data_IF_161040120603
#
_entry.id   IF_161040120603
#
_cell.length_a   1.000
_cell.length_b   1.000
_cell.length_c   1.000
_cell.angle_alpha   90.00
_cell.angle_beta   90.00
_cell.angle_gamma   90.00
#
_symmetry.space_group_name_H-M   'P 1'
#
loop_
_entity.id
_entity.type
_entity.pdbx_description
1 polymer ?
#
# COMPACT_ATOMS: atom_id res chain seq x y z
N UNK A 1 -12.25 -7.57 -12.08
CA UNK A 1 -10.65 -7.25 -11.90
C UNK A 1 -9.97 -8.07 -10.60
N UNK A 2 -8.90 -8.64 -10.71
CA UNK A 2 -8.29 -9.99 -10.04
C UNK A 2 -7.30 -9.25 -9.20
N UNK A 3 -7.20 -9.44 -7.68
CA UNK A 3 -5.98 -9.16 -6.87
C UNK A 3 -5.61 -10.28 -6.27
N UNK A 4 -4.62 -10.77 -6.00
CA UNK A 4 -3.75 -11.73 -5.36
C UNK A 4 -4.96 -12.92 -6.07
N UNK A 5 -5.49 -14.24 -5.72
CA UNK A 5 -6.46 -15.09 -6.06
C UNK A 5 -7.68 -14.83 -6.01
N UNK A 6 -8.21 -13.37 -5.74
CA UNK A 6 -9.88 -13.31 -5.54
C UNK A 6 -9.96 -12.27 -7.00
N UNK A 7 -11.44 -12.40 -7.18
CA UNK A 7 -12.21 -11.79 -8.07
C UNK A 7 -13.05 -10.42 -7.75
N UNK A 8 -12.59 -9.21 -7.97
CA UNK A 8 -13.46 -8.08 -7.47
C UNK A 8 -14.58 -7.83 -8.56
N UNK A 9 -15.63 -7.01 -8.44
CA UNK A 9 -16.37 -5.96 -9.21
C UNK A 9 -17.32 -6.50 -8.88
N UNK A 10 -18.38 -6.69 -8.04
CA UNK A 10 -19.76 -7.19 -8.30
C UNK A 10 -20.65 -7.02 -7.20
N UNK A 11 -19.64 -6.16 -5.89
CA UNK A 11 -19.94 -5.50 -4.69
C UNK A 11 -19.35 -4.19 -3.88
N UNK A 12 -19.49 -3.46 -2.83
CA UNK A 12 -18.35 -3.05 -2.32
C UNK A 12 -17.23 -4.06 -1.49
N UNK A 13 -16.06 -3.72 -1.50
CA UNK A 13 -15.27 -4.35 -0.89
C UNK A 13 -14.50 -3.42 -0.16
N UNK A 14 -14.20 -3.73 0.72
CA UNK A 14 -13.60 -2.91 2.50
C UNK A 14 -12.10 -3.90 2.31
N UNK A 15 -11.04 -2.46 2.71
CA UNK A 15 -10.10 -2.48 2.58
C UNK A 15 -9.45 -2.19 4.20
N UNK A 16 -9.17 -3.15 4.73
CA UNK A 16 -9.08 -3.11 5.98
C UNK A 16 -7.06 -2.52 6.38
N UNK A 17 -6.82 -1.32 7.20
CA UNK A 17 -5.33 -0.59 7.31
C UNK A 17 -4.82 -1.18 9.06
N UNK A 18 -4.01 -1.45 8.22
CA UNK A 18 -2.24 -2.16 9.42
C UNK A 18 -1.62 -1.38 9.25
N UNK A 19 -1.21 -0.28 10.13
CA UNK A 19 -0.02 0.51 10.11
C UNK A 19 0.62 -0.21 11.36
N UNK A 20 2.25 -0.67 10.69
CA UNK A 20 3.39 -1.13 11.23
C UNK A 20 4.40 -0.21 12.00
N UNK A 21 3.64 1.09 12.21
CA UNK A 21 4.78 1.72 12.71
C UNK A 21 5.32 1.81 13.84
N UNK A 22 6.07 1.89 14.59
CA UNK A 22 6.78 1.84 16.32
C UNK A 22 5.42 2.21 17.54
N UNK A 23 5.03 3.34 16.67
CA UNK A 23 3.85 3.94 18.00
C UNK A 23 2.45 3.15 17.54
N UNK A 24 2.53 2.44 16.89
CA UNK A 24 0.81 1.38 16.73
C UNK A 24 0.84 0.32 17.63
N UNK A 25 2.45 -0.02 18.14
CA UNK A 25 2.91 -1.31 18.58
C UNK A 25 3.61 -1.02 19.78
N UNK A 26 3.77 0.26 20.85
CA UNK A 26 4.19 0.09 21.43
C UNK A 26 4.98 -0.06 22.67
N UNK A 27 4.48 -1.53 23.04
CA UNK A 27 4.75 -2.28 24.25
C UNK A 27 5.74 -3.67 24.52
N UNK A 28 6.24 -3.78 23.46
CA UNK A 28 7.52 -4.27 23.36
C UNK A 28 8.04 -5.52 22.66
N UNK A 29 9.24 -5.24 21.89
CA UNK A 29 10.21 -5.37 21.24
C UNK A 29 9.73 -6.26 19.69
N UNK A 30 10.59 -6.31 18.67
CA UNK A 30 10.21 -6.88 17.21
C UNK A 30 9.24 -7.90 17.21
N UNK A 31 9.38 -8.84 18.21
CA UNK A 31 8.26 -10.08 17.86
C UNK A 31 7.16 -10.20 18.24
N UNK A 32 6.98 -8.77 19.51
CA UNK A 32 5.83 -8.26 20.04
C UNK A 32 4.90 -7.84 18.86
N UNK A 33 5.67 -6.96 18.14
CA UNK A 33 5.41 -5.89 17.03
C UNK A 33 4.67 -6.67 15.54
N UNK A 34 5.00 -7.92 15.24
CA UNK A 34 4.54 -9.20 14.21
C UNK A 34 3.24 -9.85 15.10
N UNK A 35 3.42 -10.37 16.15
CA UNK A 35 1.80 -11.04 16.96
C UNK A 35 0.94 -10.45 17.09
N UNK A 36 1.42 -8.93 17.37
CA UNK A 36 0.27 -7.39 17.63
C UNK A 36 -0.41 -7.28 15.90
N UNK A 37 0.61 -7.19 14.82
CA UNK A 37 0.00 -7.26 13.99
C UNK A 37 -0.79 -7.98 13.06
N UNK A 38 -0.83 -9.52 13.40
CA UNK A 38 -1.00 -10.68 12.90
C UNK A 38 -2.77 -10.76 13.93
N UNK A 39 -2.75 -10.37 15.03
CA UNK A 39 -4.06 -10.04 15.99
C UNK A 39 -4.73 -9.60 15.28
N UNK A 40 -4.35 -8.25 15.11
CA UNK A 40 -5.34 -6.94 14.53
C UNK A 40 -5.31 -7.07 12.69
N UNK A 41 -4.98 -8.33 12.36
CA UNK A 41 -4.90 -8.74 10.87
C UNK A 41 -6.13 -9.55 11.19
N UNK A 42 -6.17 -10.84 12.00
CA UNK A 42 -7.31 -11.37 12.30
C UNK A 42 -8.67 -10.74 12.41
N UNK A 43 -8.13 -9.85 13.42
CA UNK A 43 -9.70 -8.89 13.48
C UNK A 43 -10.36 -7.82 12.46
N UNK A 44 -9.55 -7.33 12.12
CA UNK A 44 -10.22 -6.71 10.77
C UNK A 44 -10.53 -7.70 9.51
N UNK A 45 -10.30 -9.00 9.72
CA UNK A 45 -10.73 -10.22 8.54
C UNK A 45 -12.28 -10.21 8.65
N UNK A 46 -12.28 -10.82 10.06
CA UNK A 46 -13.38 -11.05 10.98
C UNK A 46 -14.43 -9.93 10.90
N UNK A 47 -14.07 -8.74 10.92
CA UNK A 47 -14.99 -7.50 10.68
C UNK A 47 -15.47 -7.56 9.37
N UNK A 48 -14.78 -7.88 8.34
CA UNK A 48 -15.26 -7.70 7.13
C UNK A 48 -14.33 -7.18 6.21
N UNK A 49 -12.72 -7.16 6.44
CA UNK A 49 -11.85 -6.61 5.60
C UNK A 49 -11.75 -7.96 4.18
N UNK A 50 -11.78 -7.28 3.31
CA UNK A 50 -11.56 -7.94 2.22
C UNK A 50 -10.31 -8.00 1.69
N UNK A 51 -9.18 -6.57 2.15
CA UNK A 51 -8.51 -6.60 1.70
C UNK A 51 -7.24 -6.05 2.85
N UNK A 52 -6.12 -6.27 3.02
CA UNK A 52 -5.14 -5.66 4.19
C UNK A 52 -4.13 -4.89 3.71
N UNK A 53 -4.18 -3.32 4.08
CA UNK A 53 -3.62 -2.90 2.85
C UNK A 53 -2.43 -2.35 4.38
N UNK A 54 -1.48 -2.85 4.36
CA UNK A 54 -0.23 -2.45 4.70
C UNK A 54 0.64 -1.26 4.50
N UNK A 55 1.04 -0.31 5.70
CA UNK A 55 1.96 0.73 5.89
C UNK A 55 2.79 0.56 7.12
N UNK A 56 4.18 0.88 6.23
CA UNK A 56 5.39 1.12 7.09
C UNK A 56 5.59 2.52 7.78
N UNK A 57 5.63 3.18 6.76
CA UNK A 57 5.69 5.25 7.12
C UNK A 57 3.62 5.78 7.16
N UNK A 58 3.96 6.56 8.25
CA UNK A 58 2.93 7.24 8.68
C UNK A 58 2.57 8.60 6.77
N UNK A 59 1.58 8.65 6.78
CA UNK A 59 1.06 9.33 5.68
C UNK A 59 0.58 10.75 6.19
N UNK A 60 0.37 10.82 7.78
CA UNK A 60 -0.47 12.18 8.20
C UNK A 60 0.69 13.19 8.02
N UNK A 61 -0.52 14.03 8.20
CA UNK A 61 0.18 15.89 8.09
C UNK A 61 1.71 15.70 9.68
N UNK A 62 2.43 16.50 8.97
CA UNK A 62 4.05 16.43 10.01
C UNK A 62 4.53 15.07 10.40
N UNK A 63 4.23 14.02 9.47
CA UNK A 63 4.89 13.02 9.74
C UNK A 63 6.46 12.87 9.21
N UNK A 64 7.11 12.28 9.73
CA UNK A 64 9.30 11.52 9.47
C UNK A 64 8.92 10.84 8.83
N UNK A 65 9.57 11.15 7.71
CA UNK A 65 10.07 10.22 6.71
C UNK A 65 11.11 9.50 7.05
N UNK A 66 10.69 8.00 6.43
CA UNK A 66 12.13 6.79 7.42
C UNK A 66 12.53 6.09 5.92
N UNK A 67 13.80 6.29 5.73
CA UNK A 67 14.31 5.32 4.83
C UNK A 67 13.85 4.08 4.31
N UNK A 68 13.83 3.85 2.98
CA UNK A 68 13.16 2.39 2.48
C UNK A 68 14.02 1.31 3.14
N UNK A 69 15.20 1.17 3.42
CA UNK A 69 15.44 0.09 3.94
C UNK A 69 14.45 -0.10 5.64
N UNK A 70 14.61 1.18 6.13
CA UNK A 70 13.76 0.96 7.60
C UNK A 70 12.00 0.82 6.65
N UNK A 71 11.87 1.19 6.27
CA UNK A 71 10.46 0.90 5.86
C UNK A 71 10.09 -0.73 5.25
N UNK A 72 11.42 -1.17 4.25
CA UNK A 72 10.85 -2.40 3.87
C UNK A 72 11.19 -3.47 5.56
N UNK A 73 11.98 -3.02 6.52
CA UNK A 73 12.17 -3.66 7.59
C UNK A 73 10.91 -4.13 8.22
N UNK A 74 9.96 -2.74 8.44
CA UNK A 74 8.64 -2.77 8.88
C UNK A 74 7.91 -3.75 8.25
N UNK A 75 7.74 -3.66 7.09
CA UNK A 75 6.41 -4.21 6.25
C UNK A 75 6.80 -5.63 5.83
N UNK A 76 8.06 -6.01 5.45
CA UNK A 76 8.35 -7.41 4.95
C UNK A 76 8.01 -8.42 6.07
N UNK A 77 8.48 -8.21 7.17
CA UNK A 77 7.79 -9.65 7.86
C UNK A 77 6.19 -9.47 8.04
N UNK A 78 5.49 -8.97 8.11
CA UNK A 78 4.82 -8.61 8.74
C UNK A 78 3.38 -9.26 7.29
N UNK A 79 3.85 -8.33 5.78
CA UNK A 79 3.70 -9.14 4.60
C UNK A 79 3.86 -11.06 4.45
N UNK A 80 4.82 -11.16 4.69
CA UNK A 80 5.07 -12.72 4.75
C UNK A 80 4.30 -13.33 5.78
N UNK A 81 4.03 -12.97 6.62
CA UNK A 81 3.53 -13.54 7.84
C UNK A 81 1.62 -13.72 7.40
N UNK A 82 1.61 -12.50 6.91
CA UNK A 82 -0.17 -12.47 6.77
C UNK A 82 -0.27 -13.58 5.30
N UNK A 83 0.65 -13.61 4.59
CA UNK A 83 0.73 -14.45 3.70
C UNK A 83 0.82 -15.88 3.79
N UNK A 84 1.39 -16.36 4.91
CA UNK A 84 1.38 -17.87 5.46
C UNK A 84 0.38 -18.14 6.11
N UNK A 85 -0.31 -17.10 6.87
CA UNK A 85 -1.51 -17.65 8.19
C UNK A 85 -2.70 -16.86 7.72
N UNK A 86 -2.98 -16.26 6.93
CA UNK A 86 -4.31 -16.24 5.93
C UNK A 86 -4.54 -16.18 4.40
N UNK A 87 -5.83 -16.11 4.12
CA UNK A 87 -6.24 -16.14 2.78
C UNK A 87 -7.07 -14.96 2.50
N UNK A 88 -5.97 -13.54 2.43
CA UNK A 88 -6.73 -12.31 2.15
C UNK A 88 -5.53 -12.00 1.20
N UNK A 89 -6.17 -10.81 0.42
CA UNK A 89 -4.87 -10.17 -0.82
C UNK A 89 -4.74 -8.99 0.26
N UNK A 90 -2.99 -9.20 0.19
CA UNK A 90 -2.36 -7.65 0.37
C UNK A 90 -1.72 -6.83 -0.27
N UNK A 91 -2.44 -5.66 0.22
CA UNK A 91 -1.85 -4.32 -0.58
C UNK A 91 -0.73 -3.95 0.25
N UNK A 92 0.15 -3.32 -0.23
CA UNK A 92 1.30 -2.25 0.04
C UNK A 92 1.26 -0.88 0.41
N UNK A 93 0.90 0.40 0.81
CA UNK A 93 0.56 1.19 1.25
C UNK A 93 2.13 1.98 0.93
N UNK A 94 2.49 2.17 0.00
CA UNK A 94 3.83 3.07 -0.59
C UNK A 94 3.90 3.74 -1.79
N UNK A 95 4.66 5.05 -2.13
CA UNK A 95 4.74 5.69 -3.05
C UNK A 95 6.97 5.48 -2.97
N UNK A 96 7.50 4.40 -2.25
CA UNK A 96 8.63 4.21 -3.03
C UNK A 96 8.75 2.61 -3.54
N UNK A 97 9.40 3.05 -4.58
CA UNK A 97 9.61 1.73 -4.99
C UNK A 97 10.67 0.58 -4.95
N UNK A 98 11.52 0.79 -3.98
CA UNK A 98 12.01 -0.32 -3.28
C UNK A 98 11.44 -0.67 -2.67
N UNK A 99 10.36 -0.22 -1.76
CA UNK A 99 9.95 -0.86 -0.79
C UNK A 99 8.29 -1.42 -1.36
N UNK A 100 7.78 -1.11 -2.54
CA UNK A 100 6.71 -1.98 -3.11
C UNK A 100 8.09 -3.03 -3.83
N UNK A 101 8.48 -2.92 -4.46
CA UNK A 101 9.37 -4.27 -5.25
C UNK A 101 9.78 -5.24 -3.77
N UNK A 102 9.98 -5.27 -2.90
CA UNK A 102 10.39 -5.84 -1.43
C UNK A 102 9.40 -6.38 -1.37
N UNK A 103 7.79 -5.60 -1.01
CA UNK A 103 6.46 -5.83 -0.53
C UNK A 103 6.11 -6.64 -1.49
N UNK A 104 6.31 -6.77 -2.59
CA UNK A 104 5.80 -7.80 -3.85
C UNK A 104 6.36 -8.86 -3.74
N UNK A 105 7.82 -9.01 -3.75
CA UNK A 105 8.19 -10.10 -3.39
C UNK A 105 8.04 -10.82 -2.43
N UNK A 106 7.69 -10.08 -0.93
CA UNK A 106 7.02 -10.95 -0.13
C UNK A 106 5.70 -11.32 -0.11
N UNK A 107 4.80 -11.06 -1.23
CA UNK A 107 3.65 -11.88 -1.23
C UNK A 107 2.39 -10.31 -1.51
N UNK A 108 2.75 -9.39 -1.42
CA UNK A 108 1.63 -8.00 -1.71
C UNK A 108 1.16 -8.40 -3.30
N UNK A 109 -0.24 -8.29 -3.22
CA UNK A 109 -1.08 -8.35 -4.10
C UNK A 109 -1.35 -7.31 -5.02
N UNK A 110 -1.18 -6.07 -4.59
CA UNK A 110 -1.47 -4.88 -5.04
C UNK A 110 -0.61 -3.28 -4.30
N UNK A 111 -0.32 -2.81 -4.74
CA UNK A 111 0.81 -2.01 -4.66
C UNK A 111 -0.43 -0.23 -4.22
N UNK A 112 -0.60 0.35 -3.28
CA UNK A 112 -1.26 1.62 -3.32
C UNK A 112 -0.51 2.93 -2.65
N UNK A 113 -0.23 3.32 -4.05
CA UNK A 113 0.69 4.37 -4.52
C UNK A 113 -0.34 6.00 -4.09
N UNK A 114 -0.31 6.75 -2.77
CA UNK A 114 -0.55 7.79 -2.76
C UNK A 114 -0.42 9.09 -3.81
N UNK A 115 0.87 8.75 -4.55
CA UNK A 115 1.30 9.71 -5.35
C UNK A 115 0.94 9.42 -6.96
N UNK A 116 0.58 8.43 -7.12
CA UNK A 116 0.11 8.34 -8.68
C UNK A 116 1.09 8.43 -9.62
N UNK A 117 1.92 7.34 -9.41
CA UNK A 117 3.04 7.05 -9.96
C UNK A 117 4.60 8.18 -10.08
N UNK A 118 3.82 9.63 -9.50
CA UNK A 118 4.82 10.83 -9.64
C UNK A 118 5.64 10.91 -8.37
N UNK A 119 5.73 10.48 -7.78
CA UNK A 119 7.51 10.69 -6.55
C UNK A 119 8.37 9.48 -7.21
N UNK A 120 8.15 8.96 -7.17
CA UNK A 120 8.79 7.52 -7.75
C UNK A 120 8.86 6.89 -9.49
N UNK A 121 9.99 7.91 -10.35
CA UNK A 121 9.98 6.91 -11.56
C UNK A 121 9.91 5.73 -12.21
N UNK A 122 10.32 5.01 -11.25
CA UNK A 122 10.77 3.29 -10.79
C UNK A 122 9.23 2.91 -10.68
N UNK A 123 8.43 3.17 -9.85
CA UNK A 123 7.41 2.55 -9.41
C UNK A 123 6.34 2.23 -10.36
N UNK A 124 5.82 2.82 -11.44
CA UNK A 124 5.58 2.17 -12.71
C UNK A 124 6.12 1.08 -13.47
N UNK A 125 7.15 0.86 -13.17
CA UNK A 125 8.36 -0.06 -13.72
C UNK A 125 8.23 -1.45 -12.90
N UNK A 126 7.87 -1.18 -11.55
CA UNK A 126 8.17 -2.24 -10.39
C UNK A 126 6.51 -3.16 -10.38
N UNK A 127 5.71 -1.95 -10.72
CA UNK A 127 4.10 -2.58 -10.78
C UNK A 127 3.82 -3.23 -11.91
N UNK A 128 4.32 -2.82 -12.98
CA UNK A 128 4.37 -3.86 -14.69
C UNK A 128 5.18 -4.94 -14.42
N UNK A 129 6.25 -4.84 -14.09
CA UNK A 129 7.24 -6.34 -14.02
C UNK A 129 6.54 -7.62 -13.03
N UNK A 130 5.85 -6.86 -12.18
CA UNK A 130 5.43 -7.35 -10.66
C UNK A 130 4.25 -8.56 -11.06
N UNK A 131 3.72 -7.78 -12.20
CA UNK A 131 2.08 -8.14 -12.57
C UNK A 131 1.09 -7.97 -11.12
N UNK A 132 1.63 -7.48 -10.01
CA UNK A 132 0.88 -6.41 -9.07
C UNK A 132 -0.16 -5.62 -9.66
N UNK A 133 -1.58 -5.73 -8.78
CA UNK A 133 -2.70 -4.17 -8.51
C UNK A 133 -2.32 -2.99 -8.29
N UNK A 134 -2.55 -2.19 -8.85
CA UNK A 134 -2.40 -0.96 -8.41
C UNK A 134 -3.66 -0.11 -8.42
N UNK A 135 -3.60 0.89 -6.90
CA UNK A 135 -4.81 1.46 -6.13
C UNK A 135 -3.85 2.97 -6.57
N UNK A 136 -3.94 3.90 -7.57
CA UNK A 136 -3.22 5.39 -7.72
C UNK A 136 -3.89 6.40 -7.41
N UNK A 137 -3.65 7.29 -6.23
CA UNK A 137 -4.51 8.51 -5.93
C UNK A 137 -4.10 9.36 -6.73
N UNK A 138 -4.92 10.64 -6.97
CA UNK A 138 -4.07 11.58 -7.03
C UNK A 138 -3.64 12.79 -5.73
N UNK A 139 -2.65 13.15 -6.23
CA UNK A 139 -1.69 14.06 -4.95
C UNK A 139 -1.05 15.01 -5.43
N UNK A 140 -0.88 16.18 -4.89
CA UNK A 140 -0.14 17.40 -5.03
C UNK A 140 0.59 17.81 -4.18
N UNK A 141 1.65 18.24 -4.28
CA UNK A 141 2.88 18.46 -2.88
C UNK A 141 2.11 19.88 -2.38
N UNK A 142 1.43 21.52 -3.64
CA UNK A 142 0.25 21.91 -2.96
C UNK A 142 -1.02 21.82 -3.42
N UNK A 143 -1.83 22.15 -2.61
CA UNK A 143 -3.32 22.75 -2.90
C UNK A 143 -3.52 23.57 -3.65
N UNK A 144 -3.19 23.74 -4.40
CA UNK A 144 -3.20 24.80 -5.72
C UNK A 144 -3.73 24.45 -7.15
N UNK A 145 -5.07 24.63 -7.67
CA UNK A 145 -6.08 24.57 -8.32
C UNK A 145 -6.57 26.15 -8.84
N UNK A 146 -6.46 25.75 -10.52
CA UNK A 146 -7.03 26.83 -11.36
C UNK A 146 -8.58 26.32 -11.76
N UNK A 147 -8.90 25.26 -11.69
CA UNK A 147 -10.20 24.43 -12.19
C UNK A 147 -9.83 23.61 -11.19
N UNK A 148 -10.61 22.76 -9.92
CA UNK A 148 -10.02 22.01 -9.00
C UNK A 148 -10.49 20.60 -9.66
N UNK A 149 -11.64 20.50 -10.60
CA UNK A 149 -12.51 19.19 -10.94
C UNK A 149 -11.19 18.99 -12.41
N UNK A 150 -10.96 19.86 -12.79
CA UNK A 150 -10.49 19.86 -14.26
C UNK A 150 -9.26 19.43 -14.33
N UNK A 151 -8.36 20.27 -13.35
CA UNK A 151 -7.00 19.66 -12.82
C UNK A 151 -6.63 18.39 -12.29
N UNK A 152 -7.30 17.48 -11.41
CA UNK A 152 -7.83 16.52 -10.63
C UNK A 152 -7.49 15.34 -11.66
N UNK A 153 -8.79 15.44 -12.87
CA UNK A 153 -8.98 14.96 -13.99
C UNK A 153 -7.89 14.61 -15.20
N UNK A 154 -7.11 16.17 -15.36
CA UNK A 154 -5.69 15.72 -15.80
C UNK A 154 -4.60 15.06 -15.15
N UNK A 155 -4.67 15.67 -13.68
CA UNK A 155 -3.94 14.65 -13.04
C UNK A 155 -3.81 13.27 -13.20
N UNK A 156 -4.88 12.90 -13.16
CA UNK A 156 -5.40 11.79 -13.42
C UNK A 156 -5.15 10.67 -14.40
N UNK A 157 -5.50 11.83 -15.52
CA UNK A 157 -5.28 11.26 -16.69
C UNK A 157 -3.26 10.94 -17.54
N UNK A 158 -2.74 11.69 -16.69
CA UNK A 158 -1.03 11.63 -16.03
C UNK A 158 -0.68 10.58 -16.18
N UNK A 159 -1.70 10.29 -14.68
CA UNK A 159 -1.39 9.22 -14.29
C UNK A 159 -1.10 8.02 -14.64
N UNK A 160 -2.69 7.62 -15.62
CA UNK A 160 -3.36 6.47 -16.65
C UNK A 160 -1.94 6.25 -17.13
N UNK A 161 -1.87 7.21 -18.01
CA UNK A 161 -0.45 7.57 -19.02
C UNK A 161 0.47 6.97 -18.70
N UNK A 162 1.32 7.20 -17.83
CA UNK A 162 2.25 6.77 -17.05
C UNK A 162 2.21 5.47 -17.21
N UNK A 163 1.12 4.40 -16.21
CA UNK A 163 1.00 3.49 -16.04
C UNK A 163 0.66 2.76 -17.43
N UNK A 164 0.07 3.09 -18.07
CA UNK A 164 -0.14 2.50 -19.56
C UNK A 164 0.83 2.55 -20.39
N UNK A 165 2.25 3.26 -20.20
CA UNK A 165 3.50 3.18 -20.94
C UNK A 165 4.51 2.06 -20.55
N UNK A 166 4.44 1.99 -18.66
CA UNK A 166 5.40 1.11 -18.43
C UNK A 166 4.66 -0.67 -19.10
#
# INVERSE_FOLDING_TARGET
>A
MIIGNKEFGNHTYVMGILNVTPDSFSDGGKFNNIDSALKHTEQLINDGADIIDVGGESTRPNYTKISDEEEIERVVPVIEKIKADFDVPVSIDTYKSKVAAAAVGAGADLVNDIWGLKYDKNMAEVIAKSGAACCLMHNREKAEYNSFVEDVLDDLRETIAIAKKA
#
